data_IF_674117502638
#
_entry.id   IF_674117502638
#
_cell.length_a   1.000
_cell.length_b   1.000
_cell.length_c   1.000
_cell.angle_alpha   90.00
_cell.angle_beta   90.00
_cell.angle_gamma   90.00
#
_symmetry.space_group_name_H-M   'P 1'
#
loop_
_entity.id
_entity.type
_entity.pdbx_description
1 polymer ?
#
# COMPACT_ATOMS: atom_id res chain seq x y z
N UNK A 1 -16.78 -1.80 14.25
CA UNK A 1 -16.55 -1.21 12.58
C UNK A 1 -14.84 -1.91 12.12
N UNK A 2 -14.71 -2.80 11.27
CA UNK A 2 -13.34 -3.57 10.66
C UNK A 2 -12.83 -1.85 10.62
N UNK A 3 -11.23 -1.89 10.11
CA UNK A 3 -10.55 -0.89 9.74
C UNK A 3 -10.76 -0.67 8.11
N UNK A 4 -10.99 -1.66 7.74
CA UNK A 4 -11.22 -1.53 6.67
C UNK A 4 -12.45 -0.58 5.69
N UNK A 5 -13.62 -1.06 6.24
CA UNK A 5 -14.91 0.04 6.36
C UNK A 5 -14.76 1.05 6.80
N UNK A 6 -13.84 1.88 7.16
CA UNK A 6 -13.72 2.86 7.57
C UNK A 6 -12.68 3.73 6.69
N UNK A 7 -11.97 2.91 5.87
CA UNK A 7 -11.44 3.29 4.48
C UNK A 7 -12.67 3.43 3.62
N UNK A 8 -12.83 2.64 3.49
CA UNK A 8 -14.03 2.08 2.32
C UNK A 8 -15.02 2.92 2.15
N UNK A 9 -15.42 3.93 3.31
CA UNK A 9 -16.29 5.11 3.74
C UNK A 9 -15.87 6.45 3.06
N UNK A 10 -14.64 6.30 3.30
CA UNK A 10 -13.36 7.78 3.07
C UNK A 10 -13.60 8.04 1.62
N UNK A 11 -13.12 6.52 0.99
CA UNK A 11 -13.13 6.49 -0.25
C UNK A 11 -14.69 6.74 -1.37
N UNK A 12 -15.07 5.99 -0.27
CA UNK A 12 -17.06 6.28 -1.30
C UNK A 12 -17.49 8.08 -1.15
N UNK A 13 -17.14 8.74 0.06
CA UNK A 13 -17.86 9.57 0.50
C UNK A 13 -16.43 10.70 -0.79
N UNK A 14 -15.25 10.26 -0.96
CA UNK A 14 -14.46 11.17 -1.55
C UNK A 14 -15.40 11.00 -2.94
N UNK A 15 -15.38 9.93 -3.50
CA UNK A 15 -15.79 9.74 -5.62
C UNK A 15 -16.79 10.30 -5.03
N UNK A 16 -18.11 10.18 -4.42
CA UNK A 16 -19.18 10.68 -4.45
C UNK A 16 -19.03 12.00 -4.30
N UNK A 17 -18.53 12.71 -3.55
CA UNK A 17 -18.16 14.35 -3.20
C UNK A 17 -17.78 14.82 -4.94
N UNK A 18 -17.02 14.11 -5.61
CA UNK A 18 -16.76 14.45 -6.47
C UNK A 18 -17.24 14.18 -8.14
N UNK A 19 -18.36 13.50 -8.17
CA UNK A 19 -19.16 13.18 -9.00
C UNK A 19 -20.02 14.12 -8.46
N UNK A 20 -20.39 14.79 -7.65
CA UNK A 20 -21.38 15.38 -7.16
C UNK A 20 -20.92 16.84 -7.52
N UNK A 21 -20.12 17.66 -7.51
CA UNK A 21 -19.43 18.01 -7.75
C UNK A 21 -19.58 19.11 -9.51
N UNK A 22 -18.87 17.20 -10.57
CA UNK A 22 -19.02 17.38 -11.65
C UNK A 22 -20.92 17.32 -12.06
N UNK A 23 -21.48 16.91 -11.52
CA UNK A 23 -22.87 17.00 -11.45
C UNK A 23 -23.30 18.32 -11.36
N UNK A 24 -22.96 19.09 -10.71
CA UNK A 24 -23.58 20.51 -10.60
C UNK A 24 -23.00 21.39 -12.01
N UNK A 25 -21.42 21.14 -11.80
CA UNK A 25 -20.96 21.73 -13.10
C UNK A 25 -21.71 21.57 -14.36
N UNK A 26 -21.68 20.40 -14.70
CA UNK A 26 -22.60 19.91 -16.00
C UNK A 26 -23.82 20.02 -16.61
N UNK A 27 -24.70 20.36 -14.75
CA UNK A 27 -26.07 20.52 -14.77
C UNK A 27 -26.42 21.80 -14.86
N UNK A 28 -25.33 22.44 -13.71
CA UNK A 28 -25.43 23.87 -14.32
C UNK A 28 -25.03 24.43 -15.46
N UNK A 29 -24.18 24.13 -16.26
CA UNK A 29 -23.93 23.88 -17.95
C UNK A 29 -25.19 23.98 -18.52
N UNK A 30 -25.58 22.99 -18.31
CA UNK A 30 -26.87 22.69 -19.47
C UNK A 30 -28.22 23.48 -19.29
N UNK A 31 -28.02 23.95 -18.20
CA UNK A 31 -28.89 24.97 -17.35
C UNK A 31 -29.19 26.50 -17.84
N UNK A 32 -27.68 26.88 -17.87
CA UNK A 32 -27.12 27.71 -18.86
C UNK A 32 -27.08 28.06 -19.80
N UNK A 33 -26.79 26.93 -20.82
CA UNK A 33 -26.68 26.73 -22.05
C UNK A 33 -28.64 26.77 -22.76
N UNK A 34 -29.37 26.03 -22.12
CA UNK A 34 -30.84 26.04 -22.20
C UNK A 34 -31.55 27.64 -21.93
N UNK A 35 -30.90 28.28 -21.35
CA UNK A 35 -31.49 29.69 -20.80
C UNK A 35 -30.46 30.76 -21.91
N UNK A 36 -29.51 30.36 -22.06
CA UNK A 36 -28.72 31.02 -23.44
C UNK A 36 -29.19 31.24 -24.79
N UNK A 37 -29.78 30.12 -25.04
CA UNK A 37 -30.47 29.83 -26.35
C UNK A 37 -32.13 30.50 -26.15
N UNK A 38 -32.61 29.86 -24.80
CA UNK A 38 -34.19 30.84 -24.92
C UNK A 38 -34.19 32.22 -24.95
N UNK A 39 -33.11 32.78 -24.72
CA UNK A 39 -32.66 34.54 -24.51
C UNK A 39 -32.58 35.29 -25.69
N UNK A 40 -31.02 34.67 -26.08
CA UNK A 40 -30.45 35.23 -27.09
C UNK A 40 -30.97 34.45 -28.52
N UNK A 41 -31.59 33.39 -28.46
CA UNK A 41 -32.11 32.71 -30.06
C UNK A 41 -33.67 33.11 -30.22
N UNK A 42 -34.34 32.86 -29.34
CA UNK A 42 -35.50 32.58 -29.06
C UNK A 42 -36.54 33.62 -28.54
N UNK A 43 -35.96 34.89 -28.78
CA UNK A 43 -36.08 35.90 -27.62
C UNK A 43 -38.21 35.92 -27.29
N UNK A 44 -38.98 35.59 -28.08
CA UNK A 44 -40.19 35.64 -28.38
C UNK A 44 -40.87 34.47 -27.58
N UNK A 45 -40.04 33.03 -27.19
CA UNK A 45 -40.40 32.35 -26.38
C UNK A 45 -39.71 32.42 -25.26
N UNK A 46 -39.05 33.33 -24.88
CA UNK A 46 -38.40 33.36 -23.26
C UNK A 46 -39.40 34.44 -22.53
N UNK A 47 -40.26 35.09 -23.25
CA UNK A 47 -41.32 36.19 -22.75
C UNK A 47 -42.74 35.22 -22.28
N UNK A 48 -42.94 33.99 -22.69
CA UNK A 48 -43.97 33.13 -22.31
C UNK A 48 -43.67 31.80 -21.41
N UNK A 49 -44.24 32.71 -19.99
CA UNK A 49 -44.23 31.83 -19.04
C UNK A 49 -44.37 30.67 -18.78
N UNK A 50 -45.12 29.59 -20.26
CA UNK A 50 -45.49 28.72 -20.44
C UNK A 50 -44.74 27.64 -20.89
N UNK A 51 -44.30 28.36 -21.82
CA UNK A 51 -43.53 27.68 -22.74
C UNK A 51 -42.07 27.33 -21.55
N UNK A 52 -41.68 28.09 -21.21
CA UNK A 52 -39.78 28.36 -20.43
C UNK A 52 -40.41 27.69 -19.16
N UNK A 53 -41.65 27.57 -18.58
CA UNK A 53 -42.28 26.36 -17.37
C UNK A 53 -41.41 24.60 -18.29
N UNK A 54 -42.31 24.55 -19.24
CA UNK A 54 -42.82 23.20 -19.97
C UNK A 54 -41.24 22.67 -20.06
N UNK A 55 -40.15 23.47 -20.76
CA UNK A 55 -38.63 23.34 -21.02
C UNK A 55 -38.06 22.74 -19.90
N UNK A 56 -37.98 23.27 -18.75
CA UNK A 56 -37.67 23.36 -17.24
C UNK A 56 -38.29 22.61 -17.17
N UNK A 57 -39.23 22.03 -16.89
CA UNK A 57 -40.30 21.13 -15.78
C UNK A 57 -39.52 19.89 -16.54
N UNK A 58 -39.23 19.28 -17.75
CA UNK A 58 -38.73 18.50 -18.38
C UNK A 58 -37.24 18.14 -17.72
N UNK A 59 -36.73 19.03 -18.42
CA UNK A 59 -35.21 19.13 -17.87
C UNK A 59 -34.99 18.56 -16.11
N UNK A 60 -35.48 19.24 -15.50
CA UNK A 60 -35.93 18.95 -14.08
C UNK A 60 -36.22 17.42 -13.07
N UNK A 61 -37.47 16.57 -14.65
CA UNK A 61 -37.78 15.76 -14.48
C UNK A 61 -37.03 14.74 -14.79
N UNK A 62 -36.19 14.95 -16.00
CA UNK A 62 -35.22 14.19 -16.26
C UNK A 62 -33.86 13.89 -15.67
N UNK A 63 -33.12 14.67 -14.71
CA UNK A 63 -32.80 14.80 -13.95
C UNK A 63 -32.70 14.55 -12.68
N UNK A 64 -34.31 14.26 -11.98
CA UNK A 64 -34.52 13.98 -11.08
C UNK A 64 -34.29 12.17 -10.89
N UNK A 65 -34.93 12.07 -12.34
CA UNK A 65 -34.12 10.63 -12.16
C UNK A 65 -33.02 10.22 -12.30
N UNK A 66 -32.30 10.65 -13.69
CA UNK A 66 -31.24 10.14 -14.16
C UNK A 66 -29.84 10.51 -12.98
N UNK A 67 -29.83 11.48 -12.05
CA UNK A 67 -29.36 11.47 -11.42
C UNK A 67 -28.67 10.66 -9.94
N UNK A 68 -30.26 9.76 -9.21
CA UNK A 68 -30.21 8.72 -8.64
C UNK A 68 -29.10 7.86 -9.39
N UNK A 69 -29.85 7.18 -10.15
CA UNK A 69 -29.07 6.29 -11.17
C UNK A 69 -27.83 6.22 -11.18
N UNK A 70 -27.19 7.89 -11.87
CA UNK A 70 -26.16 7.56 -11.37
C UNK A 70 -25.05 7.35 -10.52
N UNK A 71 -26.00 7.84 -9.21
CA UNK A 71 -24.98 7.88 -8.13
C UNK A 71 -24.71 6.60 -7.44
N UNK A 72 -25.92 5.75 -7.94
CA UNK A 72 -25.86 4.15 -7.79
C UNK A 72 -25.37 3.78 -8.51
N UNK A 73 -25.18 3.94 -9.86
CA UNK A 73 -24.34 2.88 -10.59
C UNK A 73 -22.49 3.53 -10.47
N UNK A 74 -22.16 4.69 -10.08
CA UNK A 74 -21.11 5.03 -9.11
C UNK A 74 -20.31 4.40 -7.98
N UNK A 75 -21.60 4.32 -7.21
CA UNK A 75 -21.05 3.85 -6.43
C UNK A 75 -20.64 2.23 -6.15
N UNK A 76 -21.84 1.55 -6.61
CA UNK A 76 -21.32 0.11 -6.86
C UNK A 76 -20.18 -0.39 -7.72
N UNK A 77 -19.95 0.69 -8.90
CA UNK A 77 -18.87 0.28 -9.75
C UNK A 77 -17.53 0.66 -8.50
N UNK A 78 -17.91 1.84 -8.01
CA UNK A 78 -16.07 2.49 -6.50
C UNK A 78 -16.20 1.23 -5.69
N UNK A 79 -17.53 0.86 -5.49
CA UNK A 79 -17.31 -0.75 -4.79
C UNK A 79 -16.50 -1.72 -5.01
N UNK A 80 -17.37 -2.18 -6.18
CA UNK A 80 -16.12 -3.52 -6.92
C UNK A 80 -14.80 -2.98 -7.40
N UNK A 81 -14.18 -1.94 -7.08
CA UNK A 81 -13.03 -1.86 -7.54
C UNK A 81 -12.39 -1.32 -6.63
N UNK A 82 -12.81 -1.13 -5.61
CA UNK A 82 -11.79 -0.87 -3.99
C UNK A 82 -12.17 -2.15 -3.45
N UNK A 83 -12.80 -3.35 -3.57
CA UNK A 83 -12.62 -4.84 -3.48
C UNK A 83 -11.60 -5.50 -3.91
N UNK A 84 -11.34 -5.38 -5.22
CA UNK A 84 -10.16 -5.92 -6.01
C UNK A 84 -8.88 -5.43 -5.47
N UNK A 85 -8.69 -4.30 -4.88
CA UNK A 85 -7.61 -3.46 -4.28
C UNK A 85 -7.29 -3.70 -2.74
N UNK A 86 -8.36 -3.53 -2.45
CA UNK A 86 -7.88 -4.02 -0.65
C UNK A 86 -7.72 -5.55 -0.10
N UNK A 87 -8.05 -5.99 -1.12
CA UNK A 87 -7.53 -7.83 -0.25
C UNK A 87 -6.03 -7.99 -0.66
N UNK A 88 -5.83 -7.50 -1.64
CA UNK A 88 -4.39 -7.65 -1.92
C UNK A 88 -3.59 -6.93 -1.02
N UNK A 89 -4.25 -5.49 -1.05
CA UNK A 89 -3.33 -4.75 -0.03
C UNK A 89 -3.18 -5.35 1.34
N UNK A 90 -4.50 -5.70 2.05
CA UNK A 90 -4.38 -6.27 3.36
C UNK A 90 -3.33 -7.10 3.34
N UNK A 91 -3.32 -8.60 2.81
CA UNK A 91 -2.16 -9.49 2.76
C UNK A 91 -0.54 -8.83 2.39
N UNK A 92 -0.74 -7.64 1.55
CA UNK A 92 0.86 -7.07 1.59
C UNK A 92 1.28 -6.38 3.11
N UNK A 93 0.05 -5.82 3.95
CA UNK A 93 0.45 -5.47 5.01
C UNK A 93 0.68 -6.36 6.22
N UNK A 94 -0.05 -7.79 6.14
CA UNK A 94 0.62 -8.59 6.78
C UNK A 94 1.96 -9.26 6.26
N UNK A 95 2.21 -9.50 5.25
CA UNK A 95 3.50 -9.33 4.92
C UNK A 95 4.58 -8.54 5.60
N UNK A 96 4.42 -7.42 5.51
CA UNK A 96 5.14 -6.37 5.98
C UNK A 96 5.48 -6.21 7.27
N UNK A 97 4.28 -6.83 7.98
CA UNK A 97 4.61 -7.03 9.64
C UNK A 97 5.11 -8.18 9.71
N UNK A 98 5.02 -9.52 9.31
CA UNK A 98 6.37 -10.13 9.09
C UNK A 98 7.56 -10.05 9.28
N UNK A 99 7.55 -9.60 7.94
CA UNK A 99 9.35 -9.02 7.41
C UNK A 99 9.50 -7.84 8.72
N UNK A 100 8.77 -7.33 9.00
CA UNK A 100 9.10 -6.11 10.80
C UNK A 100 9.41 -7.10 11.94
N UNK A 101 8.48 -8.24 11.87
CA UNK A 101 8.97 -9.00 12.94
C UNK A 101 10.88 -9.99 12.59
N UNK A 102 11.36 -10.14 11.79
CA UNK A 102 12.29 -10.71 11.28
C UNK A 102 11.62 -12.29 10.41
N UNK A 103 10.48 -12.27 10.13
CA UNK A 103 9.34 -13.27 9.41
C UNK A 103 9.92 -13.39 8.21
N UNK A 104 10.92 -13.77 7.59
CA UNK A 104 11.44 -13.70 5.76
C UNK A 104 10.86 -15.22 5.26
N UNK A 105 9.71 -16.10 6.11
CA UNK A 105 9.50 -17.69 5.85
C UNK A 105 8.60 -17.57 4.86
N UNK A 106 7.50 -16.57 4.84
CA UNK A 106 6.15 -16.38 4.46
C UNK A 106 6.36 -16.50 2.66
N UNK A 107 5.71 -17.92 2.04
CA UNK A 107 5.66 -17.75 0.65
C UNK A 107 3.95 -16.85 0.55
N UNK A 108 4.46 -15.74 -0.74
CA UNK A 108 3.25 -15.26 -1.17
C UNK A 108 2.81 -15.72 -2.50
N UNK A 109 1.67 -16.19 -2.60
CA UNK A 109 1.13 -16.42 -4.06
C UNK A 109 1.34 -15.10 -5.01
N UNK A 110 1.95 -15.00 -6.13
CA UNK A 110 2.31 -14.50 -6.77
C UNK A 110 0.85 -13.32 -7.84
N UNK A 111 -0.18 -14.37 -7.66
CA UNK A 111 -1.53 -13.51 -8.05
C UNK A 111 -2.19 -12.66 -7.06
N UNK A 112 -1.43 -11.65 -7.35
CA UNK A 112 -1.91 -10.05 -6.77
C UNK A 112 -2.44 -9.39 -8.38
N UNK A 113 -3.71 -8.32 -7.90
CA UNK A 113 -3.87 -7.59 -8.66
C UNK A 113 -3.15 -7.18 -9.49
N UNK A 114 -3.37 -7.06 -10.37
CA UNK A 114 -2.78 -6.37 -11.67
C UNK A 114 -1.60 -4.49 -11.63
N UNK A 115 -3.06 -4.43 -10.99
CA UNK A 115 -2.32 -2.83 -10.37
C UNK A 115 -1.53 -2.97 -9.58
N UNK A 116 -0.92 -3.81 -8.74
CA UNK A 116 0.09 -3.97 -7.26
C UNK A 116 0.70 -5.17 -8.02
N UNK A 117 0.42 -5.26 -8.62
CA UNK A 117 1.87 -6.37 -8.78
C UNK A 117 3.19 -6.08 -9.60
N UNK A 118 3.54 -5.30 -9.71
CA UNK A 118 4.84 -4.50 -9.59
C UNK A 118 5.12 -4.36 -7.96
N UNK A 119 4.21 -3.92 -7.22
CA UNK A 119 4.54 -3.54 -5.55
C UNK A 119 4.90 -4.81 -4.88
N UNK A 120 4.27 -5.63 -5.39
CA UNK A 120 4.06 -6.77 -4.73
C UNK A 120 5.49 -7.84 -5.01
N UNK A 121 6.09 -7.78 -6.36
CA UNK A 121 7.48 -7.94 -6.81
C UNK A 121 8.63 -7.30 -6.27
N UNK A 122 8.47 -6.02 -6.15
CA UNK A 122 9.50 -5.11 -5.46
C UNK A 122 9.91 -5.26 -3.97
N UNK A 123 8.67 -5.82 -3.46
CA UNK A 123 9.18 -5.85 -2.02
C UNK A 123 9.15 -7.67 -1.71
N UNK A 124 9.50 -8.51 -2.97
CA UNK A 124 9.70 -9.90 -2.70
C UNK A 124 11.00 -9.58 -2.62
N UNK A 125 11.78 -9.02 -4.07
CA UNK A 125 13.10 -8.60 -4.35
C UNK A 125 13.51 -7.95 -2.86
N UNK A 126 13.24 -7.03 -2.31
CA UNK A 126 13.68 -6.40 -1.27
C UNK A 126 13.70 -7.55 0.33
N UNK A 127 12.46 -8.37 0.11
CA UNK A 127 12.47 -9.73 1.13
C UNK A 127 13.41 -10.54 0.70
N UNK A 128 13.77 -10.61 -0.51
CA UNK A 128 15.12 -11.90 -0.62
C UNK A 128 16.10 -11.63 -0.45
N UNK A 129 16.39 -9.78 -1.13
CA UNK A 129 18.02 -9.42 -0.60
C UNK A 129 18.23 -9.39 1.30
N UNK A 130 17.34 -9.14 1.82
CA UNK A 130 17.38 -8.90 3.23
C UNK A 130 17.90 -10.25 3.60
N UNK A 131 16.78 -11.04 3.21
CA UNK A 131 17.54 -12.37 3.61
C UNK A 131 18.62 -12.99 2.97
N UNK A 132 19.06 -13.08 2.05
CA UNK A 132 20.31 -13.21 1.47
C UNK A 132 21.21 -12.14 2.23
N UNK A 133 21.49 -11.33 2.40
CA UNK A 133 22.26 -10.20 3.73
C UNK A 133 22.39 -11.02 4.69
N UNK A 134 21.85 -11.42 5.42
CA UNK A 134 21.08 -11.53 6.51
C UNK A 134 22.05 -13.14 6.66
N UNK A 135 21.77 -14.35 5.25
CA UNK A 135 22.29 -15.19 5.51
C UNK A 135 24.23 -15.89 5.24
N UNK A 136 24.53 -14.00 4.70
CA UNK A 136 26.15 -14.58 4.46
C UNK A 136 26.17 -14.00 5.65
N UNK A 137 25.73 -12.61 6.24
CA UNK A 137 26.30 -12.67 7.52
C UNK A 137 26.51 -13.13 8.44
N UNK A 138 25.31 -14.45 8.98
CA UNK A 138 25.37 -15.77 9.73
C UNK A 138 26.77 -16.66 9.32
N UNK A 139 26.85 -16.74 7.53
CA UNK A 139 28.23 -17.49 7.91
C UNK A 139 29.48 -16.21 8.15
N UNK A 140 29.39 -15.20 7.82
CA UNK A 140 30.52 -14.60 7.99
C UNK A 140 31.30 -15.14 9.66
N UNK A 141 30.43 -14.66 10.15
CA UNK A 141 30.13 -14.91 11.95
C UNK A 141 30.44 -15.81 12.12
N UNK A 142 30.06 -16.91 11.85
CA UNK A 142 30.82 -18.66 11.80
C UNK A 142 32.00 -18.50 11.66
N UNK A 143 32.63 -18.26 10.28
CA UNK A 143 34.26 -18.12 9.89
C UNK A 143 34.95 -17.59 10.84
N UNK A 144 34.26 -15.83 11.39
CA UNK A 144 35.43 -15.63 12.94
C UNK A 144 35.27 -16.05 13.76
N UNK A 145 33.85 -17.15 14.74
CA UNK A 145 34.51 -17.69 15.38
C UNK A 145 34.91 -19.05 15.23
N UNK A 146 35.30 -19.67 14.28
CA UNK A 146 36.72 -20.26 13.79
C UNK A 146 37.65 -19.78 13.91
N UNK A 147 38.13 -19.05 13.03
CA UNK A 147 39.19 -18.20 13.68
C UNK A 147 39.37 -17.74 14.80
N UNK A 148 38.60 -17.33 15.44
CA UNK A 148 38.79 -16.99 16.91
C UNK A 148 39.13 -17.47 18.22
N UNK A 149 38.54 -19.32 17.21
CA UNK A 149 38.98 -20.66 18.15
C UNK A 149 40.60 -20.89 17.94
N UNK A 150 40.79 -20.64 16.52
CA UNK A 150 42.36 -20.95 16.19
C UNK A 150 42.87 -20.10 16.73
N UNK A 151 42.91 -18.83 16.84
CA UNK A 151 43.53 -18.04 17.71
C UNK A 151 44.06 -18.18 19.44
N UNK A 152 42.89 -18.59 20.08
CA UNK A 152 42.90 -18.75 21.55
C UNK A 152 43.25 -20.40 21.54
N UNK A 153 43.74 -21.58 20.94
CA UNK A 153 44.47 -22.41 20.31
C UNK A 153 45.97 -21.92 20.50
N UNK A 154 46.21 -21.83 18.84
CA UNK A 154 47.48 -21.12 19.28
C UNK A 154 48.29 -19.75 20.50
N UNK A 155 47.75 -19.37 20.82
CA UNK A 155 47.61 -18.42 21.97
C UNK A 155 48.11 -19.21 23.24
N UNK A 156 47.32 -20.09 23.51
CA UNK A 156 47.81 -20.98 24.69
C UNK A 156 48.93 -21.94 24.67
N UNK A 157 49.68 -21.64 23.68
CA UNK A 157 50.90 -22.08 23.18
C UNK A 157 52.17 -21.62 23.55
N UNK A 158 52.13 -20.26 23.48
CA UNK A 158 53.03 -18.55 24.06
C UNK A 158 53.02 -18.25 25.55
N UNK A 159 54.05 -18.63 26.41
CA UNK A 159 53.95 -18.46 27.18
C UNK A 159 53.80 -16.68 28.07
N UNK A 160 54.38 -15.63 27.35
CA UNK A 160 54.89 -14.36 27.73
C UNK A 160 54.15 -13.05 27.82
N UNK A 161 53.24 -13.06 26.97
CA UNK A 161 52.48 -11.87 26.35
C UNK A 161 50.81 -11.54 26.43
N UNK A 162 50.62 -13.47 27.71
CA UNK A 162 49.31 -14.11 27.38
C UNK A 162 48.26 -13.19 27.38
N UNK A 163 47.75 -12.27 28.44
CA UNK A 163 46.77 -11.66 29.22
C UNK A 163 45.61 -10.98 28.48
N UNK A 164 46.37 -10.22 27.60
CA UNK A 164 45.79 -8.93 26.85
C UNK A 164 45.57 -9.29 25.53
N UNK A 165 46.38 -10.03 24.68
CA UNK A 165 45.76 -10.90 23.69
C UNK A 165 44.04 -11.68 23.88
N UNK A 166 44.59 -12.62 25.24
CA UNK A 166 43.69 -13.66 25.22
C UNK A 166 42.34 -12.79 25.46
N UNK A 167 42.20 -11.72 26.70
CA UNK A 167 40.95 -10.91 26.52
C UNK A 167 40.34 -10.44 25.75
N UNK A 168 41.45 -9.67 24.50
CA UNK A 168 40.77 -8.89 23.19
C UNK A 168 40.12 -10.56 22.75
N UNK A 169 40.80 -11.80 22.29
CA UNK A 169 39.66 -12.61 21.64
C UNK A 169 38.53 -13.05 22.37
N UNK A 170 38.43 -12.94 23.51
CA UNK A 170 37.38 -13.40 24.28
C UNK A 170 36.20 -12.22 24.37
N UNK A 171 36.67 -11.19 23.97
CA UNK A 171 35.93 -10.02 23.35
C UNK A 171 35.33 -10.28 22.41
N UNK A 172 36.41 -10.25 21.59
CA UNK A 172 35.84 -10.15 20.13
C UNK A 172 34.56 -11.67 20.05
N UNK A 173 34.81 -13.07 20.45
CA UNK A 173 33.83 -14.36 20.59
C UNK A 173 32.73 -13.67 21.34
N UNK A 174 32.66 -12.58 22.13
CA UNK A 174 31.53 -12.75 23.28
C UNK A 174 30.26 -11.53 21.89
N UNK A 175 31.21 -11.17 21.62
CA UNK A 175 30.77 -9.97 20.32
C UNK A 175 29.69 -10.80 19.21
N UNK A 176 30.90 -11.45 18.20
CA UNK A 176 30.58 -12.92 17.55
C UNK A 176 29.46 -13.20 17.93
N UNK A 177 28.91 -13.99 19.37
CA UNK A 177 27.87 -14.28 19.92
C UNK A 177 26.63 -13.55 20.00
N UNK A 178 27.14 -12.49 20.60
CA UNK A 178 25.99 -11.62 20.49
C UNK A 178 25.66 -10.81 19.17
N UNK A 179 26.30 -11.05 18.19
CA UNK A 179 25.62 -10.54 16.67
C UNK A 179 25.08 -11.98 16.35
N UNK A 180 25.63 -13.24 16.38
CA UNK A 180 24.61 -14.75 16.07
C UNK A 180 23.25 -13.97 16.89
N UNK A 181 22.96 -13.72 18.09
CA UNK A 181 21.96 -13.26 18.61
C UNK A 181 21.30 -13.00 17.98
N UNK A 182 21.76 -11.74 17.80
CA UNK A 182 21.01 -10.36 17.15
C UNK A 182 20.78 -11.16 15.76
N UNK A 183 21.59 -11.96 14.70
CA UNK A 183 20.53 -12.33 13.34
C UNK A 183 20.20 -13.75 13.67
N UNK A 184 20.15 -14.11 14.96
CA UNK A 184 18.56 -15.32 15.18
C UNK A 184 17.37 -15.20 15.01
N UNK A 185 17.39 -13.52 15.49
CA UNK A 185 16.13 -13.01 15.47
C UNK A 185 15.46 -12.83 13.77
N UNK A 186 15.98 -13.13 13.08
CA UNK A 186 15.80 -12.93 12.26
C UNK A 186 15.16 -14.52 11.25
N UNK A 187 14.09 -15.26 10.87
CA UNK A 187 13.84 -16.49 10.50
C UNK A 187 13.64 -16.31 9.03
N UNK A 188 14.76 -16.77 8.22
CA UNK A 188 14.61 -17.16 6.76
C UNK A 188 14.64 -18.28 6.76
N UNK A 189 14.31 -18.99 5.38
CA UNK A 189 13.83 -20.01 4.56
C UNK A 189 15.64 -20.53 4.38
N UNK A 190 16.16 -21.40 4.67
CA UNK A 190 17.11 -21.86 3.93
C UNK A 190 17.83 -22.76 2.60
#
# INVERSE_FOLDING_TARGET
>A
MTPERKFQLRYLVMVLLVVLFTSIVIGGGIYYSILSELVYRLPDVSENSLTKSVVFSEVNSTLLILLPVLFIAVAAVSLLLFGRIAAPLAKLKKEIEAIKRGDFTLETDEKSAQELADLVKSLHEAKKSVAEIVFEQRKEANKLLEVADQLLKECSDFKHEKKSIIELINKLKSTIDSLQISLSKFRINK
#
